data_IF_195507884502
#
_entry.id   IF_195507884502
#
_cell.length_a   1.000
_cell.length_b   1.000
_cell.length_c   1.000
_cell.angle_alpha   90.00
_cell.angle_beta   90.00
_cell.angle_gamma   90.00
#
_symmetry.space_group_name_H-M   'P 1'
#
loop_
_entity.id
_entity.type
_entity.pdbx_description
1 polymer ?
#
# COMPACT_ATOMS: atom_id res chain seq x y z
N UNK A 1 -21.07 5.06 -11.84
CA UNK A 1 -20.55 5.68 -11.13
C UNK A 1 -18.74 5.28 -11.26
N UNK A 2 -18.25 6.56 -11.95
CA UNK A 2 -16.92 5.91 -12.05
C UNK A 2 -15.99 6.53 -10.54
N UNK A 3 -15.83 5.27 -9.43
CA UNK A 3 -14.82 6.09 -8.36
C UNK A 3 -13.75 6.52 -8.53
N UNK A 4 -13.16 6.27 -9.19
CA UNK A 4 -11.93 6.89 -9.20
C UNK A 4 -11.65 8.49 -9.62
N UNK A 5 -13.11 9.13 -10.40
CA UNK A 5 -13.04 10.48 -10.49
C UNK A 5 -13.02 10.79 -8.77
N UNK A 6 -13.93 10.68 -8.02
CA UNK A 6 -14.08 11.52 -6.49
C UNK A 6 -12.44 11.08 -6.21
N UNK A 7 -11.73 10.37 -6.31
CA UNK A 7 -10.24 9.77 -5.87
C UNK A 7 -9.73 11.29 -6.15
N UNK A 8 -9.75 11.88 -7.67
CA UNK A 8 -8.97 13.16 -7.92
C UNK A 8 -9.62 14.30 -7.51
N UNK A 9 -10.96 14.80 -7.34
CA UNK A 9 -11.31 15.52 -6.56
C UNK A 9 -11.31 15.79 -4.97
N UNK A 10 -10.38 14.66 -4.28
CA UNK A 10 -9.83 14.35 -3.19
C UNK A 10 -8.44 14.92 -2.86
N UNK A 11 -8.05 15.35 -3.82
CA UNK A 11 -6.56 16.28 -4.51
C UNK A 11 -5.35 14.94 -3.81
N UNK A 12 -5.69 13.87 -4.37
CA UNK A 12 -4.53 12.51 -4.03
C UNK A 12 -3.40 12.87 -5.46
N UNK A 13 -2.79 13.77 -5.91
CA UNK A 13 -2.14 14.05 -6.63
C UNK A 13 -1.16 14.97 -5.50
N UNK A 14 -1.60 16.15 -4.83
CA UNK A 14 -0.88 16.50 -4.07
C UNK A 14 -0.49 15.67 -2.77
N UNK A 15 -1.60 14.50 -2.30
CA UNK A 15 -1.03 14.05 -1.00
C UNK A 15 0.28 12.63 -2.01
N UNK A 16 0.25 12.49 -2.83
CA UNK A 16 1.50 11.63 -3.67
C UNK A 16 2.55 12.45 -3.73
N UNK A 17 2.94 14.11 -3.98
CA UNK A 17 3.91 14.68 -4.21
C UNK A 17 4.58 15.29 -2.89
N UNK A 18 3.48 15.23 -1.56
CA UNK A 18 4.07 15.84 -0.42
C UNK A 18 4.43 14.91 0.83
N UNK A 19 4.20 13.02 0.06
CA UNK A 19 4.68 13.07 1.67
C UNK A 19 4.24 11.17 1.96
N UNK A 20 4.24 10.41 2.62
CA UNK A 20 3.86 8.92 2.94
C UNK A 20 2.48 9.01 2.41
N UNK A 21 2.03 8.55 1.88
CA UNK A 21 0.50 8.21 1.43
C UNK A 21 0.03 6.36 1.95
N UNK A 22 -0.85 6.50 2.84
CA UNK A 22 -1.06 4.90 3.30
C UNK A 22 -2.20 4.67 2.67
N UNK A 23 -2.83 3.86 1.85
CA UNK A 23 -4.18 3.60 0.73
C UNK A 23 -5.06 2.24 1.18
N UNK A 24 -5.81 2.33 1.62
CA UNK A 24 -6.43 1.24 2.38
C UNK A 24 -7.71 0.85 1.36
N UNK A 25 -8.18 -0.73 0.86
CA UNK A 25 -8.36 -0.85 -0.73
C UNK A 25 -8.37 -0.41 -1.67
N UNK A 26 -6.67 -0.26 -1.91
CA UNK A 26 -6.05 -0.07 -3.07
C UNK A 26 -6.87 -0.18 -4.13
N UNK A 27 -7.83 -1.16 -4.58
CA UNK A 27 -8.58 -1.36 -6.16
C UNK A 27 -9.42 -0.27 -6.20
N UNK A 28 -9.58 0.48 -5.62
CA UNK A 28 -10.70 2.04 -5.79
C UNK A 28 -9.61 2.63 -7.21
N UNK A 29 -8.80 2.90 -6.75
CA UNK A 29 -7.16 3.89 -6.91
C UNK A 29 -6.69 2.70 -7.75
N UNK A 30 -7.04 1.81 -8.37
CA UNK A 30 -5.92 0.79 -9.07
C UNK A 30 -5.47 1.76 -10.55
N UNK A 31 -6.20 2.52 -11.29
CA UNK A 31 -5.75 3.41 -12.38
C UNK A 31 -4.50 4.13 -11.98
N UNK A 32 -4.80 4.47 -10.59
CA UNK A 32 -3.80 5.49 -10.20
C UNK A 32 -2.62 5.54 -9.34
N UNK A 33 -2.15 4.68 -9.45
CA UNK A 33 -1.42 3.16 -8.91
C UNK A 33 0.24 4.45 -9.21
N UNK A 34 0.83 5.32 -8.02
CA UNK A 34 2.05 5.49 -8.55
C UNK A 34 3.12 4.66 -9.18
N UNK A 35 3.91 4.58 -9.71
CA UNK A 35 4.61 3.92 -10.29
C UNK A 35 5.83 3.33 -8.76
N UNK A 36 5.83 4.56 -8.16
CA UNK A 36 6.92 3.77 -7.28
C UNK A 36 5.77 3.74 -5.87
N UNK A 37 5.60 2.15 -5.30
CA UNK A 37 5.13 2.28 -4.74
C UNK A 37 5.40 0.85 -3.71
N UNK A 38 5.07 0.31 -2.41
CA UNK A 38 4.87 -0.71 -1.98
C UNK A 38 3.60 -1.40 -1.14
N UNK A 39 2.85 -2.17 -1.83
CA UNK A 39 1.73 -3.12 -1.59
C UNK A 39 2.45 -4.32 -0.53
N UNK A 40 1.20 -4.27 0.57
CA UNK A 40 1.31 -4.84 1.58
C UNK A 40 0.07 -5.62 1.61
N UNK A 41 -0.10 -6.87 1.49
CA UNK A 41 -1.12 -7.75 2.15
C UNK A 41 -0.89 -8.17 2.91
N UNK A 42 -2.05 -8.08 3.90
CA UNK A 42 -2.74 -8.42 5.73
C UNK A 42 -3.62 -10.06 5.38
N UNK A 43 -3.55 -11.05 5.64
CA UNK A 43 -3.65 -12.29 6.08
C UNK A 43 -3.92 -12.76 7.10
N UNK A 44 -4.80 -12.95 7.61
CA UNK A 44 -4.99 -13.91 8.90
C UNK A 44 -4.20 -15.63 8.68
N UNK A 45 -3.91 -16.05 9.30
CA UNK A 45 -3.05 -17.30 9.64
C UNK A 45 -4.21 -17.97 9.97
N UNK A 46 -4.40 -19.59 9.15
CA UNK A 46 -5.43 -20.21 8.90
C UNK A 46 -5.37 -21.16 10.59
N UNK A 47 -4.29 -20.96 11.16
CA UNK A 47 -3.90 -21.50 12.61
C UNK A 47 -4.07 -21.03 13.55
N UNK A 48 -4.17 -19.41 13.85
CA UNK A 48 -4.40 -18.43 14.56
C UNK A 48 -5.36 -17.41 14.34
N UNK A 49 -6.47 -17.06 14.32
CA UNK A 49 -7.16 -15.55 14.30
C UNK A 49 -6.33 -14.46 14.94
N UNK A 50 -5.49 -14.68 15.49
CA UNK A 50 -5.16 -13.27 16.43
C UNK A 50 -3.66 -13.07 15.02
N UNK A 51 -3.39 -14.32 14.43
CA UNK A 51 -1.76 -14.08 14.06
C UNK A 51 -1.90 -13.51 12.34
N UNK A 52 -1.21 -12.88 11.89
CA UNK A 52 -1.18 -12.43 10.87
C UNK A 52 0.54 -12.69 9.75
N UNK A 53 -0.75 -13.00 8.80
CA UNK A 53 0.62 -12.88 7.31
C UNK A 53 0.77 -11.56 6.57
N UNK A 54 1.76 -11.10 6.68
CA UNK A 54 2.45 -10.04 6.06
C UNK A 54 3.33 -9.87 4.87
N UNK A 55 2.65 -9.82 3.82
CA UNK A 55 3.44 -9.85 2.31
C UNK A 55 3.61 -8.37 1.76
N UNK A 56 4.72 -7.94 1.44
CA UNK A 56 5.44 -7.41 0.76
C UNK A 56 5.72 -7.33 -0.57
N UNK A 57 5.22 -6.59 -1.31
CA UNK A 57 5.37 -6.26 -2.61
C UNK A 57 5.69 -5.03 -3.80
N UNK A 58 6.84 -5.01 -3.36
CA UNK A 58 7.99 -3.50 -4.39
C UNK A 58 7.56 -3.26 -5.39
N UNK A 59 7.59 -1.83 -6.04
CA UNK A 59 7.30 -1.45 -7.44
C UNK A 59 8.45 -0.20 -7.41
N UNK A 60 9.23 0.08 -8.16
CA UNK A 60 9.80 1.28 -8.43
C UNK A 60 10.91 1.37 -7.53
N UNK A 61 11.33 2.16 -7.24
CA UNK A 61 12.29 2.49 -5.74
C UNK A 61 11.74 1.55 -4.81
N UNK A 62 11.30 1.23 -4.51
CA UNK A 62 11.10 0.32 -3.16
C UNK A 62 11.61 -0.68 -3.38
N UNK A 63 12.37 -1.74 -4.23
CA UNK A 63 13.08 -2.84 -5.01
C UNK A 63 14.50 -2.52 -4.65
N UNK A 64 15.24 -1.19 -4.39
CA UNK A 64 16.09 -1.07 -3.72
C UNK A 64 16.14 -0.81 -2.50
N UNK A 65 14.93 -0.83 -1.78
CA UNK A 65 14.85 -0.30 -0.11
C UNK A 65 15.20 -1.86 0.49
N UNK A 66 16.16 -1.98 1.70
CA UNK A 66 15.77 -2.99 2.17
C UNK A 66 14.40 -3.29 2.96
N UNK A 67 13.60 -3.99 2.77
CA UNK A 67 12.66 -4.23 4.02
C UNK A 67 12.66 -5.64 5.23
N UNK A 68 13.31 -4.51 5.98
CA UNK A 68 13.66 -6.28 6.57
C UNK A 68 12.74 -5.63 8.05
N UNK A 69 12.16 -6.76 8.87
CA UNK A 69 11.43 -6.64 9.93
C UNK A 69 12.32 -7.28 11.36
N UNK A 70 12.99 -6.10 11.89
CA UNK A 70 13.62 -6.28 13.45
C UNK A 70 12.81 -6.96 13.97
N UNK A 71 12.77 -7.95 14.44
CA UNK A 71 11.79 -8.41 15.87
C UNK A 71 12.45 -8.18 17.40
N UNK A 72 12.56 -7.33 17.58
CA UNK A 72 13.09 -6.51 18.58
C UNK A 72 12.48 -7.77 20.36
N UNK A 73 12.81 -8.53 20.73
CA UNK A 73 12.92 -9.27 21.41
C UNK A 73 12.33 -8.72 22.85
#
# INVERSE_FOLDING_TARGET
MNKSSEVWELGIEDALDQGILIIEWPEIIKNLFPKNRLEVDLKILSNDINGRIITFKSFGIWKNRIISYDKKK
#
